data_IF_672701919602
#
_entry.id   IF_672701919602
#
_cell.length_a   1.000
_cell.length_b   1.000
_cell.length_c   1.000
_cell.angle_alpha   90.00
_cell.angle_beta   90.00
_cell.angle_gamma   90.00
#
_symmetry.space_group_name_H-M   'P 1'
#
loop_
_entity.id
_entity.type
_entity.pdbx_description
1 polymer ?
#
# COMPACT_ATOMS: atom_id res chain seq x y z
N UNK A 1 -15.84 -2.38 -23.80
CA UNK A 1 -17.29 -2.91 -24.19
C UNK A 1 -17.30 -3.94 -24.72
N UNK A 2 -17.29 -5.02 -23.87
CA UNK A 2 -17.66 -6.37 -24.10
C UNK A 2 -18.90 -6.87 -23.02
N UNK A 3 -19.78 -7.06 -23.64
CA UNK A 3 -21.24 -8.25 -23.04
C UNK A 3 -20.80 -9.18 -22.93
N UNK A 4 -22.06 -9.16 -21.39
CA UNK A 4 -22.14 -10.76 -21.16
C UNK A 4 -22.84 -11.74 -21.12
N UNK A 5 -22.45 -12.71 -21.54
CA UNK A 5 -23.69 -13.69 -22.11
C UNK A 5 -23.27 -15.38 -20.49
N UNK A 6 -24.26 -15.18 -20.36
CA UNK A 6 -24.67 -16.49 -19.66
C UNK A 6 -24.52 -17.81 -19.83
N UNK A 7 -23.79 -18.69 -19.39
CA UNK A 7 -23.86 -20.11 -19.99
C UNK A 7 -23.42 -20.88 -18.84
N UNK A 8 -24.67 -21.76 -18.05
CA UNK A 8 -24.27 -22.52 -17.08
C UNK A 8 -23.59 -23.71 -16.93
N UNK A 9 -23.26 -24.45 -16.12
CA UNK A 9 -22.84 -25.73 -15.75
C UNK A 9 -21.63 -26.32 -15.63
N UNK A 10 -21.74 -26.32 -13.89
CA UNK A 10 -20.41 -27.71 -13.42
C UNK A 10 -19.15 -27.99 -13.23
N UNK A 11 -18.17 -28.40 -12.42
CA UNK A 11 -17.07 -28.55 -11.97
C UNK A 11 -16.28 -28.26 -12.32
N UNK A 12 -14.84 -28.33 -10.86
CA UNK A 12 -13.57 -28.78 -10.71
C UNK A 12 -12.77 -28.06 -10.72
N UNK A 13 -11.65 -28.09 -9.77
CA UNK A 13 -10.60 -27.92 -9.92
C UNK A 13 -9.84 -26.37 -10.16
N UNK A 14 -8.70 -25.91 -9.34
CA UNK A 14 -7.66 -24.78 -9.15
C UNK A 14 -6.95 -25.25 -9.90
N UNK A 15 -6.12 -24.11 -10.73
CA UNK A 15 -5.10 -24.06 -11.78
C UNK A 15 -3.48 -23.17 -10.92
N UNK A 16 -3.01 -23.97 -10.15
CA UNK A 16 -1.36 -23.63 -9.89
C UNK A 16 -0.80 -23.95 -11.40
N UNK A 17 -0.42 -23.73 -12.40
CA UNK A 17 0.86 -24.31 -13.35
C UNK A 17 2.45 -23.84 -13.00
N UNK A 18 3.05 -25.18 -12.47
CA UNK A 18 4.34 -25.69 -13.16
C UNK A 18 4.96 -25.65 -14.47
N UNK A 19 5.88 -25.02 -14.64
CA UNK A 19 7.10 -25.65 -15.33
C UNK A 19 7.10 -26.29 -16.41
N UNK A 20 7.68 -25.97 -17.62
CA UNK A 20 8.80 -26.49 -18.91
C UNK A 20 8.13 -27.73 -19.94
N UNK A 21 8.61 -26.97 -21.00
CA UNK A 21 9.21 -27.24 -22.19
C UNK A 21 8.35 -28.36 -22.79
N UNK A 22 7.97 -28.29 -24.45
CA UNK A 22 9.15 -28.07 -25.23
C UNK A 22 8.58 -28.52 -27.08
N UNK A 23 9.09 -28.18 -27.71
CA UNK A 23 9.53 -27.91 -29.32
C UNK A 23 8.19 -28.37 -30.59
N UNK A 24 8.29 -28.04 -31.17
CA UNK A 24 8.31 -28.05 -33.00
C UNK A 24 7.32 -27.71 -33.48
N UNK A 25 7.18 -26.94 -34.43
CA UNK A 25 7.28 -26.93 -35.71
C UNK A 25 5.59 -26.94 -36.64
N UNK A 26 5.47 -25.99 -37.14
CA UNK A 26 5.37 -25.38 -39.16
C UNK A 26 4.63 -26.40 -39.57
N UNK A 27 3.92 -25.47 -40.61
CA UNK A 27 3.21 -25.31 -41.80
C UNK A 27 1.66 -24.61 -41.59
N UNK A 28 1.34 -23.50 -42.49
CA UNK A 28 1.07 -23.16 -43.58
C UNK A 28 0.38 -23.80 -44.67
N UNK A 29 -1.08 -22.41 -44.86
CA UNK A 29 -1.38 -22.28 -46.49
C UNK A 29 -2.90 -22.90 -46.11
N UNK A 30 -3.86 -22.03 -46.84
CA UNK A 30 -4.16 -21.11 -47.52
C UNK A 30 -5.90 -21.06 -47.76
N UNK A 31 -6.09 -19.83 -48.32
CA UNK A 31 -7.21 -19.28 -48.91
C UNK A 31 -8.87 -19.49 -48.59
N UNK A 32 -10.04 -19.02 -48.87
CA UNK A 32 -10.37 -17.59 -49.47
C UNK A 32 -11.46 -17.58 -49.05
N UNK A 33 -12.25 -15.89 -48.90
CA UNK A 33 -13.07 -15.08 -50.22
C UNK A 33 -13.57 -13.84 -49.45
N UNK A 34 -14.24 -12.96 -49.53
CA UNK A 34 -13.90 -12.35 -50.64
C UNK A 34 -14.08 -10.75 -50.19
N UNK A 35 -13.86 -10.09 -51.07
CA UNK A 35 -13.75 -8.29 -51.41
C UNK A 35 -15.27 -7.77 -51.86
N UNK A 36 -15.24 -6.06 -51.97
CA UNK A 36 -14.67 -5.04 -53.26
C UNK A 36 -14.93 -3.93 -52.21
N UNK A 37 -13.57 -3.35 -52.40
CA UNK A 37 -13.33 -2.69 -53.00
C UNK A 37 -13.59 -0.80 -53.35
N UNK A 38 -12.61 0.14 -53.48
CA UNK A 38 -12.28 0.96 -53.99
C UNK A 38 -11.13 1.89 -54.17
N UNK A 39 -10.54 1.99 -55.27
CA UNK A 39 -9.51 2.77 -55.31
C UNK A 39 -9.36 4.30 -56.37
N UNK A 40 -8.45 5.15 -56.62
CA UNK A 40 -7.66 5.28 -57.73
C UNK A 40 -6.85 6.08 -57.09
N UNK A 41 -5.50 6.18 -57.77
CA UNK A 41 -4.16 5.42 -59.16
C UNK A 41 -2.98 7.02 -59.13
N UNK A 42 -2.04 6.34 -59.56
CA UNK A 42 -0.99 6.96 -60.86
C UNK A 42 0.34 6.51 -59.99
N UNK A 43 1.07 6.01 -60.81
CA UNK A 43 2.71 6.11 -60.94
C UNK A 43 3.59 6.53 -61.74
N UNK A 44 4.72 5.90 -62.54
CA UNK A 44 6.00 6.19 -61.65
C UNK A 44 6.88 6.75 -62.69
N UNK A 45 8.21 6.76 -61.99
CA UNK A 45 9.63 7.34 -62.81
C UNK A 45 10.51 8.45 -62.22
N UNK A 46 11.54 8.96 -62.24
CA UNK A 46 13.15 8.14 -63.15
C UNK A 46 14.05 8.47 -61.77
N UNK A 47 15.20 8.13 -61.87
CA UNK A 47 16.05 8.56 -61.54
C UNK A 47 17.10 9.41 -61.10
N UNK A 48 17.86 10.28 -60.74
CA UNK A 48 18.86 11.41 -60.87
C UNK A 48 19.66 11.43 -59.97
N UNK A 49 21.20 11.39 -60.52
CA UNK A 49 22.59 11.24 -59.01
C UNK A 49 22.47 12.58 -58.97
N UNK A 50 22.93 12.90 -57.38
CA UNK A 50 23.51 14.53 -56.84
C UNK A 50 25.46 14.26 -57.08
N UNK A 51 25.32 15.02 -58.09
CA UNK A 51 26.85 15.84 -57.87
C UNK A 51 27.12 17.13 -57.34
N UNK A 52 28.77 17.48 -56.89
CA UNK A 52 29.12 17.52 -55.16
C UNK A 52 28.71 18.75 -55.12
N UNK A 53 28.93 19.30 -53.89
CA UNK A 53 28.73 20.59 -52.74
C UNK A 53 29.88 20.35 -52.03
N UNK A 54 30.97 20.47 -52.30
CA UNK A 54 31.99 21.18 -51.25
C UNK A 54 31.74 22.48 -50.17
N UNK A 55 31.70 22.14 -48.77
CA UNK A 55 31.71 23.08 -48.12
C UNK A 55 31.89 22.28 -46.67
N UNK A 56 33.29 22.42 -46.44
CA UNK A 56 34.08 22.85 -45.40
C UNK A 56 33.79 23.08 -44.40
N UNK A 57 32.70 22.16 -43.37
CA UNK A 57 32.60 22.71 -42.19
C UNK A 57 32.34 21.59 -41.18
N UNK A 58 33.71 21.54 -39.96
CA UNK A 58 33.71 20.49 -39.02
C UNK A 58 32.50 21.01 -37.94
N UNK A 59 31.52 19.89 -38.02
CA UNK A 59 30.18 20.22 -37.40
C UNK A 59 30.89 19.54 -36.13
N UNK A 60 30.40 20.10 -34.86
CA UNK A 60 30.57 19.14 -33.53
C UNK A 60 29.59 18.05 -33.82
N UNK A 61 30.61 16.91 -33.48
CA UNK A 61 30.38 15.73 -33.07
C UNK A 61 29.20 15.62 -32.06
N UNK A 62 27.97 15.30 -32.59
CA UNK A 62 26.82 15.03 -31.38
C UNK A 62 26.74 13.86 -30.60
N UNK A 63 27.18 14.43 -29.45
CA UNK A 63 27.37 14.08 -27.93
C UNK A 63 26.93 12.47 -27.45
N UNK A 64 27.09 11.76 -27.78
CA UNK A 64 26.27 10.59 -26.95
C UNK A 64 26.13 10.47 -25.52
N UNK A 65 25.47 10.05 -25.21
CA UNK A 65 24.71 10.07 -23.48
C UNK A 65 26.13 8.98 -22.79
N UNK A 66 26.58 9.81 -21.72
CA UNK A 66 27.90 8.86 -21.30
C UNK A 66 27.46 7.72 -20.32
N UNK A 67 28.15 6.56 -20.65
CA UNK A 67 27.44 5.59 -19.99
C UNK A 67 28.37 5.43 -18.51
N UNK A 68 27.65 5.59 -17.80
CA UNK A 68 28.05 5.99 -16.00
C UNK A 68 29.11 4.77 -15.50
N UNK A 69 28.55 3.28 -16.37
CA UNK A 69 28.89 2.27 -15.21
C UNK A 69 30.30 1.73 -16.08
N UNK A 70 30.51 2.00 -17.67
CA UNK A 70 31.13 1.55 -18.46
C UNK A 70 32.43 0.74 -17.86
N UNK A 71 33.49 -0.41 -18.29
CA UNK A 71 34.26 -0.62 -18.18
C UNK A 71 35.13 -0.11 -17.94
N UNK A 72 37.05 -0.32 -18.00
CA UNK A 72 37.84 1.07 -17.78
C UNK A 72 38.48 1.30 -19.46
N UNK A 73 38.50 0.00 -20.29
CA UNK A 73 38.93 -0.36 -21.27
C UNK A 73 38.22 0.63 -22.35
N UNK A 74 36.76 0.55 -22.30
CA UNK A 74 35.62 1.47 -23.17
C UNK A 74 36.04 2.59 -22.56
N UNK A 75 36.30 2.84 -21.44
CA UNK A 75 36.60 4.59 -20.50
C UNK A 75 38.03 5.61 -21.45
N UNK A 76 38.62 4.08 -21.13
CA UNK A 76 40.12 4.65 -21.72
C UNK A 76 40.08 5.09 -23.41
N UNK A 77 39.45 4.47 -23.86
CA UNK A 77 39.32 4.56 -24.85
C UNK A 77 37.90 5.77 -25.76
N UNK A 78 37.76 6.05 -25.19
CA UNK A 78 36.52 7.05 -25.12
C UNK A 78 35.42 6.63 -25.98
N UNK A 79 35.05 5.57 -25.74
CA UNK A 79 33.89 4.55 -26.19
C UNK A 79 32.64 4.52 -25.60
N UNK A 80 31.54 4.40 -26.25
CA UNK A 80 30.12 3.37 -25.40
C UNK A 80 30.27 2.69 -24.95
N UNK A 81 30.85 2.07 -23.65
CA UNK A 81 30.48 1.01 -22.98
C UNK A 81 28.71 -0.38 -23.17
N UNK A 82 29.34 -1.35 -23.55
CA UNK A 82 27.73 -2.35 -23.87
C UNK A 82 27.39 -2.76 -22.39
N UNK A 83 28.37 -2.38 -21.48
CA UNK A 83 28.04 -2.55 -19.54
C UNK A 83 27.41 -4.58 -19.49
N UNK A 84 27.58 -5.03 -20.53
CA UNK A 84 27.23 -6.48 -20.58
C UNK A 84 28.57 -7.19 -19.71
N UNK A 85 28.05 -8.16 -18.71
CA UNK A 85 29.21 -9.01 -17.75
C UNK A 85 28.90 -10.56 -18.16
N UNK A 86 30.12 -11.34 -18.35
CA UNK A 86 31.35 -10.92 -17.81
C UNK A 86 32.80 -9.86 -18.50
N UNK A 87 32.05 -10.16 -19.67
CA UNK A 87 33.42 -8.30 -20.79
C UNK A 87 32.08 -8.03 -21.46
N UNK A 88 32.66 -6.99 -21.58
CA UNK A 88 31.51 -5.75 -23.23
C UNK A 88 31.97 -6.01 -24.51
N UNK A 89 30.89 -6.56 -25.36
CA UNK A 89 30.94 -6.95 -26.52
C UNK A 89 32.28 -6.30 -27.57
N UNK A 90 32.82 -5.01 -26.88
CA UNK A 90 33.42 -4.34 -27.41
C UNK A 90 34.83 -4.50 -27.05
N UNK A 91 34.93 -4.90 -25.96
CA UNK A 91 36.22 -5.95 -25.37
C UNK A 91 36.50 -6.78 -25.96
N UNK A 92 35.59 -7.94 -26.26
CA UNK A 92 35.56 -9.40 -26.53
C UNK A 92 35.88 -9.35 -27.62
N UNK A 93 35.17 -8.56 -28.58
CA UNK A 93 35.31 -8.63 -29.95
C UNK A 93 37.07 -8.12 -30.46
N UNK A 94 37.71 -7.47 -29.38
CA UNK A 94 39.28 -7.20 -29.85
C UNK A 94 40.02 -8.01 -28.82
N UNK A 95 39.91 -8.61 -27.94
CA UNK A 95 40.54 -10.04 -27.50
C UNK A 95 41.09 -8.84 -26.39
N UNK A 96 40.60 -7.41 -25.88
CA UNK A 96 41.10 -6.93 -24.83
C UNK A 96 40.76 -7.03 -23.61
N UNK A 97 41.26 -7.11 -22.19
CA UNK A 97 41.03 -6.79 -21.19
C UNK A 97 39.92 -6.11 -20.17
N UNK A 98 38.84 -6.69 -19.95
CA UNK A 98 37.38 -6.21 -19.73
C UNK A 98 37.22 -6.61 -18.36
N UNK A 99 37.60 -4.98 -17.64
CA UNK A 99 37.54 -4.98 -16.11
C UNK A 99 36.40 -4.02 -15.87
N UNK A 100 35.71 -3.98 -15.33
CA UNK A 100 34.56 -3.11 -14.58
C UNK A 100 35.20 -2.59 -13.77
N UNK A 101 34.98 -1.38 -12.75
CA UNK A 101 35.18 -0.56 -11.06
C UNK A 101 34.26 -1.77 -10.22
N UNK A 102 35.60 -2.16 -9.97
CA UNK A 102 35.03 -2.75 -8.71
C UNK A 102 34.01 -2.16 -7.59
N UNK A 103 32.85 -2.34 -7.29
CA UNK A 103 31.92 -1.36 -6.63
C UNK A 103 32.55 -1.59 -4.73
N UNK A 104 33.54 -0.66 -4.36
CA UNK A 104 33.98 -0.59 -3.35
C UNK A 104 33.01 -0.25 -2.17
N UNK A 105 32.45 -1.48 -1.13
CA UNK A 105 31.47 -1.02 -0.22
C UNK A 105 31.90 0.05 0.46
N UNK A 106 31.69 1.72 0.14
CA UNK A 106 32.29 2.62 0.59
C UNK A 106 31.64 2.90 2.09
N UNK A 107 32.68 3.14 2.90
CA UNK A 107 32.76 3.40 4.08
C UNK A 107 32.56 4.89 3.86
N UNK A 108 31.16 5.21 4.13
CA UNK A 108 30.93 6.63 4.00
C UNK A 108 31.30 7.94 4.91
N UNK A 109 32.34 8.15 4.77
CA UNK A 109 33.02 9.47 5.44
C UNK A 109 31.41 10.23 5.61
N UNK A 110 31.16 10.00 6.86
CA UNK A 110 30.00 10.62 6.90
C UNK A 110 30.24 12.23 7.33
N UNK A 111 31.63 12.77 7.94
CA UNK A 111 31.82 14.06 7.31
C UNK A 111 31.80 14.63 6.15
N UNK A 112 32.06 14.29 5.18
CA UNK A 112 32.44 14.54 4.01
C UNK A 112 30.63 14.72 3.17
N UNK A 113 29.53 13.90 3.17
CA UNK A 113 28.31 13.94 3.49
C UNK A 113 27.84 15.47 4.03
N UNK A 114 27.72 15.07 5.48
CA UNK A 114 27.72 16.32 6.22
C UNK A 114 28.00 17.52 5.43
N UNK A 115 29.12 17.90 5.31
CA UNK A 115 29.49 19.04 4.35
C UNK A 115 29.18 19.31 3.13
N UNK A 116 28.82 18.52 2.63
CA UNK A 116 27.70 19.05 1.26
C UNK A 116 25.89 19.02 1.37
N UNK A 117 25.73 18.83 2.50
CA UNK A 117 24.87 19.15 2.90
C UNK A 117 24.71 20.72 3.79
N UNK A 118 25.99 21.03 4.11
CA UNK A 118 25.71 22.11 5.04
C UNK A 118 25.94 23.60 3.88
N UNK A 119 26.80 22.86 2.89
CA UNK A 119 27.26 24.12 1.16
C UNK A 119 25.97 24.57 0.60
N UNK A 120 25.03 23.84 0.63
CA UNK A 120 23.88 24.22 -0.07
C UNK A 120 23.56 25.92 0.61
N UNK A 121 23.08 26.74 -0.01
CA UNK A 121 22.85 27.86 0.34
C UNK A 121 21.45 27.21 0.82
N UNK A 122 21.18 27.48 2.12
CA UNK A 122 19.83 27.19 2.67
C UNK A 122 18.81 27.92 1.98
N UNK A 123 17.79 27.27 1.12
CA UNK A 123 16.57 27.80 0.12
C UNK A 123 16.01 29.17 1.41
N UNK A 124 16.50 30.28 0.51
CA UNK A 124 15.94 31.37 1.41
C UNK A 124 14.81 31.29 2.28
N UNK A 125 15.03 30.88 3.51
CA UNK A 125 13.74 30.71 4.81
C UNK A 125 12.35 31.81 3.97
N UNK A 126 11.27 30.98 3.20
CA UNK A 126 10.20 31.56 2.39
C UNK A 126 9.49 32.11 3.92
N UNK A 127 9.40 33.05 3.94
CA UNK A 127 8.91 33.73 5.31
C UNK A 127 7.64 34.21 4.45
N UNK A 128 6.89 32.82 3.79
CA UNK A 128 5.84 31.93 4.33
C UNK A 128 5.51 31.30 5.74
N UNK A 129 5.22 31.96 6.62
CA UNK A 129 4.87 31.31 7.87
C UNK A 129 3.82 30.45 8.31
N UNK A 130 4.35 29.18 7.60
CA UNK A 130 4.40 27.97 7.89
C UNK A 130 4.72 27.59 9.49
N UNK A 131 3.56 28.57 10.43
CA UNK A 131 4.51 28.25 11.83
C UNK A 131 3.80 26.74 12.50
N UNK A 132 4.97 26.28 12.31
CA UNK A 132 5.61 25.03 13.17
C UNK A 132 5.68 25.69 14.39
N UNK A 133 5.31 24.72 15.50
CA UNK A 133 5.58 25.30 16.94
C UNK A 133 7.01 23.80 17.49
N UNK A 134 6.49 23.88 18.55
CA UNK A 134 7.58 23.40 19.27
C UNK A 134 6.65 22.02 19.52
N UNK A 135 5.65 21.67 19.52
CA UNK A 135 4.54 20.68 19.60
C UNK A 135 4.86 20.28 18.64
N UNK A 136 4.93 20.81 17.32
CA UNK A 136 5.32 20.00 15.68
C UNK A 136 6.62 19.12 15.95
N UNK A 137 7.59 20.10 16.70
CA UNK A 137 9.15 19.04 16.59
C UNK A 137 9.14 17.89 16.88
N UNK A 138 7.97 17.70 18.34
CA UNK A 138 7.76 16.71 19.40
C UNK A 138 6.77 15.48 18.31
N UNK A 139 5.78 15.74 17.82
CA UNK A 139 5.35 15.05 16.82
C UNK A 139 6.05 14.52 16.01
N UNK A 140 7.00 15.12 15.29
CA UNK A 140 7.59 14.90 14.17
C UNK A 140 8.76 13.87 14.81
N UNK A 141 9.28 13.88 15.70
CA UNK A 141 10.61 13.29 16.58
C UNK A 141 9.57 11.59 17.13
N UNK A 142 8.49 11.87 17.58
CA UNK A 142 7.10 10.93 18.29
C UNK A 142 6.96 10.12 16.59
N UNK A 143 6.74 10.51 15.48
CA UNK A 143 6.15 9.70 14.44
C UNK A 143 7.73 8.95 14.11
N UNK A 144 8.73 9.30 14.06
CA UNK A 144 9.85 8.97 13.58
C UNK A 144 9.90 7.46 14.32
N UNK A 145 10.37 7.93 16.38
CA UNK A 145 10.32 6.57 16.75
C UNK A 145 9.11 5.63 17.11
N UNK A 146 7.66 6.02 17.19
CA UNK A 146 6.62 5.19 17.63
C UNK A 146 5.92 5.34 17.44
N UNK A 147 5.17 6.34 16.01
CA UNK A 147 3.97 6.49 15.55
C UNK A 147 3.76 6.17 13.96
N UNK A 148 5.11 5.81 13.64
CA UNK A 148 4.51 5.24 11.89
C UNK A 148 4.29 4.38 11.88
N UNK A 149 3.29 3.99 10.44
CA UNK A 149 2.55 2.91 10.13
C UNK A 149 3.76 1.76 10.15
N UNK A 150 2.81 0.61 10.33
CA UNK A 150 3.82 -0.81 10.39
C UNK A 150 3.45 -1.70 8.94
N UNK A 151 2.46 -0.66 7.90
CA UNK A 151 2.65 -1.06 7.55
C UNK A 151 3.09 -0.44 5.87
N UNK A 152 3.15 -0.80 4.81
CA UNK A 152 3.21 -2.51 4.54
C UNK A 152 4.47 -3.30 5.42
N UNK A 153 4.57 -3.99 5.67
CA UNK A 153 5.13 -5.01 6.89
C UNK A 153 6.16 -5.32 5.73
N UNK A 154 7.56 -5.11 6.78
CA UNK A 154 9.16 -4.50 6.39
C UNK A 154 9.33 -3.22 5.75
N UNK A 155 8.37 -2.28 6.17
CA UNK A 155 9.14 -1.20 5.71
C UNK A 155 9.36 -0.27 6.81
N UNK A 156 9.73 -0.60 8.12
CA UNK A 156 10.34 0.26 9.04
C UNK A 156 11.38 1.20 8.66
N UNK A 157 12.37 1.13 8.09
CA UNK A 157 13.26 1.85 7.63
C UNK A 157 12.90 2.72 6.58
N UNK A 158 11.99 2.44 5.68
CA UNK A 158 11.52 3.46 5.14
C UNK A 158 10.41 4.32 5.70
N UNK A 159 10.06 3.95 6.29
CA UNK A 159 9.13 4.93 7.33
C UNK A 159 9.81 5.82 8.66
N UNK A 160 11.31 5.40 9.40
CA UNK A 160 12.07 6.12 10.07
C UNK A 160 13.31 6.58 9.54
N UNK A 161 13.81 6.49 8.00
CA UNK A 161 14.97 7.30 6.99
C UNK A 161 13.83 8.04 5.75
N UNK A 162 13.29 7.12 5.33
CA UNK A 162 13.39 7.63 3.82
C UNK A 162 12.33 8.71 3.98
N UNK A 163 10.87 8.75 4.21
CA UNK A 163 9.73 9.25 4.53
C UNK A 163 9.84 10.72 4.98
N UNK A 164 10.91 10.73 6.44
CA UNK A 164 11.17 12.18 6.79
C UNK A 164 12.61 12.75 5.89
N UNK A 165 13.20 11.74 5.32
CA UNK A 165 13.95 12.79 4.77
C UNK A 165 13.47 14.03 3.33
N UNK A 166 12.23 13.45 2.86
CA UNK A 166 12.27 14.16 1.66
C UNK A 166 10.50 14.99 2.15
N UNK A 167 9.93 14.81 3.68
CA UNK A 167 8.54 15.08 3.89
C UNK A 167 8.44 16.79 3.84
N UNK A 168 9.78 17.15 4.06
CA UNK A 168 9.93 18.64 3.92
C UNK A 168 9.72 19.35 2.72
N UNK A 169 9.76 18.36 1.80
CA UNK A 169 8.76 18.94 0.32
C UNK A 169 7.43 18.98 0.25
N UNK A 170 6.41 18.08 0.78
CA UNK A 170 5.59 18.29 0.48
C UNK A 170 4.39 18.32 1.74
N UNK A 171 4.24 19.34 1.71
CA UNK A 171 3.65 20.08 2.93
C UNK A 171 2.25 18.67 3.46
N UNK A 172 1.56 18.45 2.51
CA UNK A 172 0.70 17.28 2.87
C UNK A 172 1.00 16.20 3.46
N UNK A 173 2.38 15.32 3.48
CA UNK A 173 2.57 14.83 4.06
C UNK A 173 3.12 14.66 5.26
N UNK A 174 4.09 16.25 5.59
CA UNK A 174 4.34 16.62 6.60
C UNK A 174 3.22 16.64 7.80
N UNK A 175 2.33 17.21 7.11
CA UNK A 175 1.28 17.56 8.10
C UNK A 175 0.29 15.95 8.35
N UNK A 176 0.51 15.36 7.56
CA UNK A 176 -0.05 13.69 7.88
C UNK A 176 0.76 13.36 8.90
N UNK A 177 1.92 13.15 9.05
CA UNK A 177 2.87 12.56 9.55
C UNK A 177 2.67 13.10 11.19
N UNK A 178 2.16 14.74 11.22
CA UNK A 178 2.56 15.00 12.31
C UNK A 178 0.86 14.69 13.01
N UNK A 179 0.27 14.92 12.31
CA UNK A 179 -1.92 14.41 12.45
C UNK A 179 -1.59 13.03 13.46
N UNK A 180 -1.20 12.40 12.29
CA UNK A 180 -0.82 10.73 13.26
C UNK A 180 -0.07 10.78 14.45
N UNK A 181 0.94 11.20 14.30
CA UNK A 181 2.09 11.39 16.03
C UNK A 181 1.34 12.32 17.38
N UNK A 182 0.68 13.57 16.79
CA UNK A 182 -0.35 13.82 17.99
C UNK A 182 -1.52 12.80 18.54
N UNK A 183 -2.39 12.61 17.42
CA UNK A 183 -3.39 11.75 18.05
C UNK A 183 -2.70 10.49 18.33
N UNK A 184 -1.83 10.00 18.21
CA UNK A 184 -1.24 9.22 19.16
C UNK A 184 -0.42 9.07 20.62
N UNK A 185 0.60 10.59 20.58
CA UNK A 185 0.06 11.29 21.82
C UNK A 185 -0.82 11.08 22.61
N UNK A 186 -1.52 11.92 22.02
CA UNK A 186 -3.01 11.79 23.13
C UNK A 186 -3.76 10.79 23.78
N UNK A 187 -3.05 9.67 22.35
CA UNK A 187 -3.77 8.00 23.40
C UNK A 187 -2.73 7.34 23.84
N UNK A 188 -1.73 8.12 24.33
CA UNK A 188 -0.68 7.00 25.55
C UNK A 188 -0.31 8.48 26.20
N UNK A 189 -0.67 9.37 25.98
CA UNK A 189 -0.27 10.58 27.37
C UNK A 189 -1.46 11.32 27.97
N UNK A 190 -1.10 11.74 29.15
CA UNK A 190 -2.50 12.64 29.69
C UNK A 190 -2.47 14.15 28.99
N UNK A 191 -2.08 14.23 27.69
CA UNK A 191 -1.80 15.82 27.37
C UNK A 191 -2.56 15.46 26.00
N UNK A 192 -4.07 16.32 25.93
CA UNK A 192 -4.88 16.55 24.96
C UNK A 192 -3.81 17.36 23.73
N UNK A 193 -4.37 16.40 22.39
CA UNK A 193 -3.22 17.28 21.35
C UNK A 193 -4.31 16.94 20.15
N UNK A 194 -5.72 16.65 20.52
CA UNK A 194 -6.95 16.29 19.55
C UNK A 194 -7.12 17.83 18.82
N UNK A 195 -7.19 18.84 19.14
CA UNK A 195 -6.95 19.92 18.57
C UNK A 195 -6.06 20.20 17.41
N UNK A 196 -4.27 20.24 17.63
CA UNK A 196 -3.27 20.14 17.00
C UNK A 196 -3.24 18.75 15.65
N UNK A 197 -3.85 17.86 16.18
CA UNK A 197 -4.27 16.50 15.13
C UNK A 197 -5.52 16.53 14.15
N UNK A 198 -5.90 17.02 14.78
CA UNK A 198 -7.36 17.26 13.60
C UNK A 198 -6.91 18.64 12.42
N UNK A 199 -6.06 19.92 12.85
CA UNK A 199 -5.71 21.15 12.09
C UNK A 199 -4.84 20.52 11.39
N UNK A 200 -4.05 19.25 11.98
CA UNK A 200 -2.87 19.00 10.69
C UNK A 200 -3.63 17.72 9.31
N UNK A 201 -4.45 17.26 10.24
CA UNK A 201 -5.42 16.23 9.51
C UNK A 201 -6.06 16.92 7.88
N UNK A 202 -6.67 17.96 8.34
CA UNK A 202 -7.18 18.81 7.28
C UNK A 202 -6.33 19.33 6.33
N UNK A 203 -5.48 19.76 6.81
CA UNK A 203 -4.27 20.57 6.02
C UNK A 203 -3.51 19.29 5.24
N UNK A 204 -3.31 17.80 5.65
CA UNK A 204 -3.18 16.57 5.28
C UNK A 204 -4.12 16.54 4.17
N UNK A 205 -5.33 16.40 4.58
CA UNK A 205 -6.45 15.96 3.17
C UNK A 205 -6.39 17.56 1.87
N UNK A 206 -6.21 18.33 2.22
CA UNK A 206 -7.17 19.69 1.61
C UNK A 206 -5.17 19.53 0.56
N UNK A 207 -4.18 19.47 0.95
CA UNK A 207 -2.65 19.30 0.07
C UNK A 207 -2.96 18.14 -0.87
N UNK A 208 -3.41 17.26 -0.25
CA UNK A 208 -3.35 15.31 -0.73
C UNK A 208 -4.20 15.84 -1.72
N UNK A 209 -5.12 16.35 -1.68
CA UNK A 209 -6.17 16.42 -3.18
C UNK A 209 -5.96 16.73 -3.81
N UNK A 210 -5.13 18.42 -3.69
CA UNK A 210 -4.98 19.12 -4.72
C UNK A 210 -3.36 18.13 -5.16
N UNK A 211 -2.78 17.34 -4.52
CA UNK A 211 -1.72 16.86 -5.20
C UNK A 211 -2.24 15.61 -5.90
N UNK A 212 -3.09 14.55 -5.86
CA UNK A 212 -3.94 14.02 -6.52
C UNK A 212 -4.39 14.23 -8.03
N UNK A 213 -4.88 15.53 -8.04
CA UNK A 213 -5.04 16.02 -9.43
C UNK A 213 -4.04 16.04 -10.11
N UNK A 214 -2.48 16.26 -9.61
CA UNK A 214 -1.35 16.35 -10.31
C UNK A 214 -1.06 14.62 -11.00
N UNK A 215 -0.10 14.66 -12.22
CA UNK A 215 0.72 13.18 -12.01
C UNK A 215 2.02 12.94 -11.36
N UNK A 216 2.38 12.10 -10.88
CA UNK A 216 3.91 12.53 -10.62
C UNK A 216 4.38 12.43 -11.08
N UNK A 217 5.76 13.23 -11.18
CA UNK A 217 6.59 13.93 -12.15
C UNK A 217 7.85 13.35 -11.64
N UNK A 218 8.62 12.90 -10.42
CA UNK A 218 9.20 12.54 -9.88
C UNK A 218 9.32 11.40 -8.89
N UNK A 219 10.50 10.50 -8.80
CA UNK A 219 10.13 9.56 -7.98
C UNK A 219 9.61 9.33 -6.59
N UNK A 220 9.84 10.45 -6.00
CA UNK A 220 9.30 10.68 -4.58
C UNK A 220 7.91 11.29 -4.11
N UNK A 221 7.31 11.51 -5.62
CA UNK A 221 6.36 11.96 -6.04
C UNK A 221 5.18 11.04 -5.56
N UNK A 222 5.10 9.35 -6.04
CA UNK A 222 4.24 8.34 -5.51
C UNK A 222 4.25 8.32 -4.29
N UNK A 223 5.43 7.77 -3.81
CA UNK A 223 5.56 7.84 -2.19
C UNK A 223 4.97 8.33 -1.38
N UNK A 224 5.35 10.25 -1.82
CA UNK A 224 4.37 10.54 -0.84
C UNK A 224 3.38 11.03 -0.73
N UNK A 225 2.35 10.57 -2.06
CA UNK A 225 1.18 10.39 -2.27
C UNK A 225 0.35 9.10 -0.81
N UNK A 226 1.49 7.72 -0.92
CA UNK A 226 1.04 6.69 -0.40
C UNK A 226 1.63 6.40 0.87
N UNK A 227 2.00 7.63 1.50
CA UNK A 227 2.70 7.46 3.10
C UNK A 227 1.91 8.42 3.24
N UNK A 228 1.11 9.39 3.16
CA UNK A 228 0.40 10.05 3.67
C UNK A 228 -1.50 9.92 3.83
N UNK A 229 -1.39 8.53 2.40
CA UNK A 229 -2.66 7.93 2.54
C UNK A 229 -2.36 6.60 3.82
N UNK A 230 -1.70 6.10 3.88
CA UNK A 230 -1.13 5.32 5.31
C UNK A 230 -1.16 6.05 6.34
N UNK A 231 -0.71 6.84 6.37
CA UNK A 231 -0.06 7.96 7.85
C UNK A 231 -1.57 8.46 8.03
N UNK A 232 -2.70 8.80 7.31
CA UNK A 232 -4.53 9.42 7.27
C UNK A 232 -5.24 8.08 7.58
N UNK A 233 -4.58 7.03 7.14
CA UNK A 233 -5.51 5.67 7.54
C UNK A 233 -5.28 5.55 8.78
N UNK A 234 -3.97 5.14 9.49
CA UNK A 234 -3.57 5.29 10.47
C UNK A 234 -4.22 6.12 11.64
N UNK A 235 -3.92 7.21 11.22
CA UNK A 235 -4.86 8.20 12.21
C UNK A 235 -6.07 8.00 12.35
N UNK A 236 -6.97 7.79 11.15
CA UNK A 236 -8.16 7.25 11.20
C UNK A 236 -8.24 6.03 12.33
N UNK A 237 -7.54 4.97 12.41
CA UNK A 237 -7.80 3.82 13.07
C UNK A 237 -7.27 3.93 14.63
N UNK A 238 -7.09 5.27 15.06
CA UNK A 238 -6.67 6.06 16.32
C UNK A 238 -7.82 6.64 16.54
N UNK A 239 -9.25 6.98 16.08
CA UNK A 239 -10.11 8.16 16.07
C UNK A 239 -11.10 6.50 16.52
N UNK A 240 -12.07 7.03 17.60
CA UNK A 240 -13.53 6.59 18.00
C UNK A 240 -14.47 7.08 17.57
N UNK A 241 -14.37 7.83 16.22
CA UNK A 241 -16.03 8.13 15.18
C UNK A 241 -15.16 7.87 13.80
N UNK A 242 -14.69 7.17 13.13
CA UNK A 242 -14.02 7.44 12.32
C UNK A 242 -13.84 6.23 11.01
N UNK A 243 -14.77 5.12 11.57
CA UNK A 243 -14.72 3.77 10.57
C UNK A 243 -14.84 3.96 9.17
N UNK A 244 -16.19 4.99 8.77
CA UNK A 244 -16.09 5.17 7.63
C UNK A 244 -15.20 5.66 6.85
N UNK A 245 -14.51 6.74 7.75
CA UNK A 245 -12.76 7.62 6.82
C UNK A 245 -12.14 6.32 6.68
N UNK A 246 -11.47 5.60 8.06
CA UNK A 246 -10.84 4.45 7.82
C UNK A 246 -11.20 3.38 6.89
N UNK A 247 -12.35 2.69 6.56
CA UNK A 247 -12.60 2.17 5.41
C UNK A 247 -12.65 3.12 3.76
N UNK A 248 -12.64 4.60 3.84
CA UNK A 248 -12.44 5.05 2.79
C UNK A 248 -10.99 5.33 2.27
N UNK A 249 -10.33 5.14 3.11
CA UNK A 249 -8.63 5.53 3.24
C UNK A 249 -8.14 4.86 2.99
N UNK A 250 -8.43 3.48 3.58
CA UNK A 250 -7.92 1.94 3.23
C UNK A 250 -8.23 1.43 1.72
N UNK A 251 -9.39 1.57 1.07
CA UNK A 251 -9.54 1.86 -0.21
C UNK A 251 -9.06 2.96 -0.79
N UNK A 252 -8.47 3.74 -0.41
CA UNK A 252 -7.86 4.95 -0.90
C UNK A 252 -5.83 4.28 -1.17
N UNK A 253 -5.66 3.25 -0.28
CA UNK A 253 -3.90 2.52 -0.37
C UNK A 253 -4.13 1.79 -1.26
N UNK A 254 -5.48 1.13 -1.56
CA UNK A 254 -5.56 -0.30 -2.62
C UNK A 254 -5.76 0.50 -4.07
N UNK A 255 -6.55 1.35 -4.12
CA UNK A 255 -7.02 2.16 -5.87
C UNK A 255 -5.08 2.93 -6.30
N UNK A 256 -5.05 3.91 -4.95
CA UNK A 256 -3.41 4.54 -5.42
C UNK A 256 -2.42 3.77 -5.62
N UNK A 257 -2.10 2.46 -4.58
CA UNK A 257 -1.12 1.80 -5.12
C UNK A 257 -1.41 0.74 -6.52
N UNK A 258 -2.42 0.23 -6.89
CA UNK A 258 -2.48 -0.08 -8.23
C UNK A 258 -2.19 0.43 -9.46
N UNK A 259 -2.98 1.90 -9.01
CA UNK A 259 -2.25 3.03 -9.95
C UNK A 259 -0.98 3.63 -10.17
N UNK A 260 0.16 3.34 -9.41
CA UNK A 260 1.34 3.79 -9.17
C UNK A 260 2.10 2.48 -9.67
N UNK A 261 1.40 1.17 -9.73
CA UNK A 261 1.81 -0.04 -10.19
C UNK A 261 1.80 0.44 -11.70
N UNK A 262 0.76 0.37 -12.11
CA UNK A 262 0.72 0.38 -13.67
C UNK A 262 1.54 1.75 -14.03
N UNK A 263 1.71 2.53 -13.87
CA UNK A 263 2.54 3.66 -14.14
C UNK A 263 4.65 3.48 -14.60
N UNK A 264 4.61 2.29 -13.65
CA UNK A 264 6.00 1.86 -13.79
C UNK A 264 6.99 2.96 -12.92
N UNK A 265 6.15 3.39 -11.89
CA UNK A 265 6.92 4.22 -10.75
C UNK A 265 7.75 3.19 -9.77
N UNK A 266 8.88 3.53 -9.72
CA UNK A 266 9.56 2.78 -8.27
C UNK A 266 9.31 3.37 -7.48
N UNK A 267 7.96 3.30 -6.70
CA UNK A 267 7.76 3.86 -5.69
C UNK A 267 8.05 2.84 -4.43
N UNK A 268 9.23 3.17 -3.57
CA UNK A 268 8.97 2.32 -2.22
C UNK A 268 7.98 1.82 -1.40
N UNK A 269 6.21 2.53 -1.65
CA UNK A 269 5.56 1.69 -0.66
C UNK A 269 5.02 1.16 -1.88
N UNK A 270 5.10 0.49 -2.58
CA UNK A 270 4.30 -0.48 -4.13
C UNK A 270 3.91 -1.73 -3.19
N UNK A 271 2.55 -1.79 -2.38
CA UNK A 271 2.23 -2.98 -2.08
C UNK A 271 2.06 -4.40 -2.81
N UNK A 272 2.85 -5.31 -2.81
CA UNK A 272 3.30 -6.11 -3.41
C UNK A 272 2.97 -6.93 -2.43
N UNK A 273 1.41 -7.58 -2.76
CA UNK A 273 1.47 -9.28 -1.77
C UNK A 273 2.04 -10.22 -1.24
N UNK A 274 2.98 -10.41 -2.75
CA UNK A 274 3.98 -11.12 -2.76
C UNK A 274 4.86 -11.08 -1.15
N UNK A 275 5.55 -9.97 -2.11
CA UNK A 275 6.55 -9.19 -0.49
C UNK A 275 5.61 -9.09 1.03
N UNK A 276 4.35 -9.01 1.25
CA UNK A 276 3.79 -9.37 2.29
C UNK A 276 3.69 -10.72 2.76
N UNK A 277 3.09 -11.38 1.90
CA UNK A 277 3.93 -13.05 1.87
C UNK A 277 4.75 -13.85 2.61
N UNK A 278 5.94 -13.13 1.91
CA UNK A 278 7.36 -13.51 2.01
C UNK A 278 7.88 -13.25 3.14
N UNK A 279 7.10 -12.00 4.10
CA UNK A 279 7.77 -11.41 5.16
C UNK A 279 7.19 -11.85 6.30
N UNK A 280 5.71 -11.93 5.86
CA UNK A 280 4.97 -12.68 7.57
C UNK A 280 5.04 -14.29 7.66
N UNK A 281 4.97 -14.92 6.12
CA UNK A 281 5.04 -16.62 6.17
C UNK A 281 5.92 -17.04 7.37
N UNK A 282 7.37 -16.94 7.51
CA UNK A 282 8.01 -17.84 8.37
C UNK A 282 7.51 -16.65 9.91
N UNK A 283 6.97 -15.71 9.99
CA UNK A 283 6.62 -15.12 11.45
C UNK A 283 5.35 -15.94 11.95
N UNK A 284 4.73 -16.58 11.31
CA UNK A 284 2.89 -17.27 11.64
C UNK A 284 3.17 -18.82 11.65
N UNK A 285 4.82 -19.36 11.96
CA UNK A 285 4.95 -20.81 11.98
C UNK A 285 5.07 -21.15 13.42
N UNK A 286 5.24 -20.05 14.54
CA UNK A 286 5.19 -20.43 15.98
C UNK A 286 3.92 -20.40 16.34
N UNK A 287 3.38 -20.06 16.14
CA UNK A 287 1.34 -19.16 16.40
C UNK A 287 0.95 -20.09 18.18
N UNK A 288 0.11 -19.57 18.56
CA UNK A 288 -1.13 -20.22 19.60
C UNK A 288 -1.98 -20.40 18.13
N UNK A 289 -2.66 -21.65 18.75
CA UNK A 289 -3.97 -21.69 18.28
C UNK A 289 -5.15 -21.12 18.43
N UNK A 290 -5.73 -20.11 17.72
CA UNK A 290 -7.11 -19.78 17.75
C UNK A 290 -7.81 -21.00 18.15
N UNK A 291 -8.64 -20.97 19.72
CA UNK A 291 -9.99 -21.25 20.33
C UNK A 291 -10.85 -22.01 19.00
N UNK A 292 -11.13 -22.74 19.09
CA UNK A 292 -12.07 -23.81 17.93
C UNK A 292 -13.37 -23.16 18.30
N UNK A 293 -13.93 -22.93 19.33
CA UNK A 293 -14.73 -22.70 20.19
C UNK A 293 -15.21 -21.31 19.62
N UNK A 294 -14.09 -20.09 19.27
CA UNK A 294 -14.44 -19.49 18.78
C UNK A 294 -14.93 -18.94 17.46
N UNK A 295 -14.10 -19.95 16.44
CA UNK A 295 -14.34 -20.16 15.03
C UNK A 295 -15.89 -20.75 15.32
N UNK A 296 -15.98 -21.81 15.76
CA UNK A 296 -17.67 -21.90 16.08
C UNK A 296 -18.48 -20.93 15.95
N UNK A 297 -18.44 -20.18 17.15
CA UNK A 297 -19.18 -19.17 17.44
C UNK A 297 -19.45 -17.80 16.69
N UNK A 298 -18.36 -17.79 15.45
CA UNK A 298 -18.26 -17.24 14.34
C UNK A 298 -19.15 -17.88 12.98
N UNK A 299 -18.91 -18.99 13.05
CA UNK A 299 -19.60 -19.50 11.88
C UNK A 299 -21.16 -19.94 12.42
N UNK A 300 -21.73 -19.90 13.29
CA UNK A 300 -22.97 -20.18 13.75
C UNK A 300 -23.70 -18.63 13.83
N UNK A 301 -23.12 -17.34 14.10
CA UNK A 301 -23.49 -16.42 14.16
C UNK A 301 -23.55 -15.34 12.58
N UNK A 302 -22.52 -15.94 12.23
CA UNK A 302 -22.45 -15.67 10.40
C UNK A 302 -23.48 -16.42 9.97
N UNK A 303 -23.53 -17.47 10.05
CA UNK A 303 -24.73 -18.55 9.09
C UNK A 303 -26.16 -18.12 9.44
N UNK A 304 -26.61 -17.69 10.65
CA UNK A 304 -27.88 -16.89 10.58
C UNK A 304 -28.09 -15.64 10.16
N UNK A 305 -27.07 -14.99 9.57
CA UNK A 305 -26.98 -13.93 8.47
C UNK A 305 -27.83 -14.05 7.15
N UNK A 306 -27.28 -15.67 6.82
CA UNK A 306 -27.88 -16.17 5.32
C UNK A 306 -28.81 -15.87 4.83
N UNK A 307 -29.88 -16.11 6.05
CA UNK A 307 -31.46 -15.57 5.43
C UNK A 307 -31.66 -14.34 4.92
N UNK A 308 -31.37 -13.34 5.70
CA UNK A 308 -31.30 -11.72 5.66
C UNK A 308 -30.76 -11.07 4.22
N UNK A 309 -29.57 -11.65 3.77
CA UNK A 309 -28.75 -11.14 2.86
C UNK A 309 -29.32 -10.27 1.80
N UNK A 310 -29.64 -9.32 1.72
CA UNK A 310 -30.50 -9.23 0.57
C UNK A 310 -30.02 -8.32 -0.88
N UNK A 311 -28.71 -8.09 -0.49
CA UNK A 311 -28.06 -7.45 -1.98
C UNK A 311 -27.13 -8.49 -1.76
N UNK A 312 -26.19 -8.16 -2.88
CA UNK A 312 -25.20 -8.77 -3.70
C UNK A 312 -23.76 -8.24 -3.25
N UNK A 313 -23.79 -6.75 -2.56
CA UNK A 313 -22.19 -6.76 -1.75
C UNK A 313 -21.98 -7.14 -0.45
N UNK A 314 -23.32 -7.22 0.36
CA UNK A 314 -23.41 -7.82 1.55
C UNK A 314 -23.12 -9.32 1.69
N UNK A 315 -23.77 -9.45 0.16
CA UNK A 315 -23.53 -11.64 -0.21
C UNK A 315 -21.94 -11.49 -0.06
N UNK A 316 -21.61 -10.79 -0.82
CA UNK A 316 -19.93 -10.64 -1.23
C UNK A 316 -19.07 -10.69 0.03
N UNK A 317 -19.27 -9.94 0.67
CA UNK A 317 -18.34 -9.56 2.18
C UNK A 317 -18.68 -10.42 3.22
N UNK A 318 -20.02 -11.00 3.54
CA UNK A 318 -20.43 -11.99 4.03
C UNK A 318 -19.89 -13.55 3.70
N UNK A 319 -19.54 -13.52 2.13
CA UNK A 319 -19.03 -15.19 1.61
C UNK A 319 -17.26 -14.97 2.01
N UNK A 320 -16.59 -13.35 2.22
CA UNK A 320 -15.19 -13.14 2.69
C UNK A 320 -15.17 -13.76 4.42
N UNK A 321 -15.99 -12.92 4.71
CA UNK A 321 -16.07 -13.62 6.60
C UNK A 321 -16.15 -14.75 6.38
N UNK A 322 -17.02 -15.66 6.02
CA UNK A 322 -17.06 -17.03 6.25
C UNK A 322 -15.87 -17.91 5.74
N UNK A 323 -14.87 -17.44 4.62
CA UNK A 323 -13.62 -17.75 4.38
C UNK A 323 -13.02 -17.34 5.76
N UNK A 324 -12.82 -16.68 6.07
CA UNK A 324 -12.38 -16.29 7.19
C UNK A 324 -11.89 -17.34 8.27
N UNK A 325 -13.38 -17.78 8.52
CA UNK A 325 -13.89 -18.36 9.41
C UNK A 325 -13.38 -20.15 9.14
N UNK A 326 -13.76 -20.37 8.31
CA UNK A 326 -13.03 -21.37 7.65
C UNK A 326 -11.73 -22.14 7.60
N UNK A 327 -10.85 -20.55 7.25
CA UNK A 327 -9.66 -20.40 7.44
C UNK A 327 -9.06 -21.06 8.94
N UNK A 328 -9.45 -19.94 9.54
CA UNK A 328 -9.36 -20.25 11.05
C UNK A 328 -9.70 -21.86 11.90
N UNK A 329 -10.66 -22.48 11.20
CA UNK A 329 -11.27 -24.03 11.54
C UNK A 329 -9.65 -24.93 10.83
N UNK A 330 -8.97 -24.42 9.63
CA UNK A 330 -7.81 -25.38 9.48
C UNK A 330 -7.01 -25.24 10.09
N UNK A 331 -6.30 -23.59 10.57
CA UNK A 331 -5.10 -23.10 10.57
C UNK A 331 -5.42 -21.99 10.95
N UNK A 332 -4.62 -21.38 12.37
CA UNK A 332 -4.38 -19.79 13.02
C UNK A 332 -3.95 -18.82 11.19
N UNK A 333 -2.75 -19.73 10.99
CA UNK A 333 -2.38 -18.87 9.66
C UNK A 333 -3.26 -18.76 8.64
N UNK A 334 -4.20 -19.76 8.03
CA UNK A 334 -4.81 -19.57 7.26
C UNK A 334 -6.06 -18.50 7.44
N UNK A 335 -6.02 -18.29 8.72
CA UNK A 335 -7.54 -17.66 8.79
C UNK A 335 -7.30 -16.12 8.67
N UNK A 336 -5.34 -16.03 9.42
CA UNK A 336 -4.47 -14.75 8.98
C UNK A 336 -5.00 -13.93 7.75
N UNK A 337 -4.49 -15.06 6.69
CA UNK A 337 -3.99 -14.92 5.25
C UNK A 337 -5.38 -14.79 4.70
N UNK A 338 -6.45 -14.40 5.27
CA UNK A 338 -7.98 -14.89 4.03
C UNK A 338 -8.27 -13.14 5.30
N UNK A 339 -8.87 -13.28 6.64
CA UNK A 339 -8.44 -11.53 7.66
C UNK A 339 -7.75 -10.77 6.34
N UNK A 340 -6.08 -10.91 6.06
CA UNK A 340 -5.59 -10.01 5.07
C UNK A 340 -6.36 -9.42 3.88
N UNK A 341 -6.55 -10.21 3.31
CA UNK A 341 -7.07 -10.15 2.02
C UNK A 341 -8.33 -9.46 2.15
N UNK A 342 -9.03 -9.59 3.10
CA UNK A 342 -10.62 -8.67 3.16
C UNK A 342 -10.46 -7.25 2.90
N UNK A 343 -9.07 -6.58 3.48
CA UNK A 343 -8.73 -5.12 2.92
C UNK A 343 -8.26 -4.89 1.82
N UNK A 344 -8.28 -5.40 0.70
CA UNK A 344 -7.70 -5.52 -0.51
C UNK A 344 -9.36 -5.94 -1.30
N UNK A 345 -10.36 -6.63 -0.56
CA UNK A 345 -11.39 -6.85 -1.33
C UNK A 345 -12.60 -5.74 -1.44
N UNK A 346 -12.06 -5.02 -0.01
CA UNK A 346 -12.99 -3.15 0.06
C UNK A 346 -12.27 -2.62 -0.45
N UNK A 347 -11.45 -2.21 -1.07
CA UNK A 347 -10.36 -1.50 -1.82
C UNK A 347 -10.57 -1.73 -3.39
N UNK A 348 -11.40 -2.66 -3.79
CA UNK A 348 -11.76 -3.58 -5.39
C UNK A 348 -13.23 -2.72 -5.96
N UNK A 349 -13.51 -2.96 -4.64
CA UNK A 349 -15.44 -2.66 -5.04
C UNK A 349 -15.59 -1.39 -5.46
N UNK A 350 -16.50 -1.34 -6.69
CA UNK A 350 -16.70 0.01 -7.02
C UNK A 350 -17.21 0.93 -6.73
N UNK A 351 -17.44 2.23 -6.67
CA UNK A 351 -17.90 3.23 -5.98
C UNK A 351 -19.32 2.95 -5.60
N UNK A 352 -19.88 2.29 -6.27
CA UNK A 352 -21.50 2.34 -6.06
C UNK A 352 -21.48 1.18 -4.90
N UNK A 353 -21.04 0.32 -5.11
CA UNK A 353 -21.06 -0.96 -4.10
C UNK A 353 -20.31 -0.43 -2.70
N UNK A 354 -19.18 0.06 -2.78
CA UNK A 354 -17.96 0.72 -1.49
C UNK A 354 -19.35 1.43 -0.87
N UNK A 355 -19.82 2.70 -1.27
CA UNK A 355 -20.93 3.89 -0.73
C UNK A 355 -22.32 3.16 -0.10
N UNK A 356 -23.16 2.08 -0.78
CA UNK A 356 -23.95 1.10 -0.46
C UNK A 356 -23.35 0.14 0.50
N UNK A 357 -22.35 -0.32 0.57
CA UNK A 357 -21.77 -1.15 1.94
C UNK A 357 -21.49 -0.35 3.12
N UNK A 358 -20.95 0.66 2.81
CA UNK A 358 -20.35 1.60 4.21
C UNK A 358 -21.22 2.08 4.35
N UNK A 359 -22.42 2.31 4.09
CA UNK A 359 -23.77 3.16 4.36
C UNK A 359 -24.05 3.00 6.07
N UNK A 360 -24.11 3.92 6.71
CA UNK A 360 -24.54 3.65 8.21
C UNK A 360 -25.71 3.21 8.12
N UNK A 361 -26.97 3.31 6.97
CA UNK A 361 -28.37 3.17 6.79
C UNK A 361 -28.17 1.59 6.32
N UNK A 362 -27.32 1.07 6.26
CA UNK A 362 -27.01 -0.59 5.70
C UNK A 362 -26.50 -1.20 6.73
N UNK A 363 -28.17 -1.38 7.96
CA UNK A 363 -28.10 -2.47 8.28
C UNK A 363 -27.02 -3.97 8.40
N UNK A 364 -27.62 -4.44 7.62
CA UNK A 364 -26.64 -5.95 7.25
C UNK A 364 -25.44 -5.36 7.19
N UNK A 365 -24.94 -4.90 6.11
CA UNK A 365 -23.14 -3.75 6.43
C UNK A 365 -22.30 -3.69 7.42
N UNK A 366 -23.47 -2.69 8.80
CA UNK A 366 -23.06 -2.49 9.69
C UNK A 366 -22.65 -3.84 10.78
N UNK A 367 -23.81 -4.88 10.95
CA UNK A 367 -23.50 -6.02 11.30
C UNK A 367 -22.28 -7.09 10.78
N UNK A 368 -22.24 -7.02 9.64
CA UNK A 368 -21.03 -7.60 8.96
C UNK A 368 -19.48 -7.02 8.90
N UNK A 369 -19.14 -5.52 9.15
CA UNK A 369 -18.29 -4.84 9.81
C UNK A 369 -17.90 -5.38 11.50
N UNK A 370 -19.20 -5.51 12.13
CA UNK A 370 -19.42 -5.81 13.22
C UNK A 370 -18.54 -7.03 13.60
N UNK A 371 -18.55 -8.41 12.78
CA UNK A 371 -18.43 -9.06 12.58
C UNK A 371 -16.72 -9.30 12.25
N UNK A 372 -16.58 -8.48 10.95
CA UNK A 372 -15.01 -8.15 10.50
C UNK A 372 -14.10 -7.82 11.92
N UNK A 373 -14.69 -6.46 12.72
CA UNK A 373 -13.98 -6.05 14.31
C UNK A 373 -13.44 -7.17 15.13
N UNK A 374 -14.63 -8.21 15.19
CA UNK A 374 -14.78 -9.33 16.00
C UNK A 374 -13.06 -10.18 15.37
N UNK A 375 -13.57 -10.51 14.09
CA UNK A 375 -12.30 -11.30 13.72
C UNK A 375 -11.13 -10.65 13.84
N UNK A 376 -10.83 -9.73 13.34
CA UNK A 376 -9.56 -8.77 14.11
C UNK A 376 -9.24 -9.06 15.33
N UNK A 377 -9.84 -8.49 16.35
CA UNK A 377 -9.88 -9.29 17.77
C UNK A 377 -9.67 -10.95 17.97
N UNK A 378 -9.79 -11.86 17.10
CA UNK A 378 -9.74 -13.28 17.11
C UNK A 378 -8.55 -13.85 16.67
N UNK A 379 -7.99 -12.79 15.70
CA UNK A 379 -7.01 -13.01 14.69
C UNK A 379 -5.55 -11.93 15.37
N UNK A 380 -6.09 -11.39 16.35
CA UNK A 380 -5.09 -10.09 17.00
C UNK A 380 -3.54 -10.39 17.32
N UNK A 381 -3.30 -12.38 17.87
CA UNK A 381 -1.96 -12.29 17.94
C UNK A 381 -1.23 -13.04 16.65
N UNK A 382 -1.85 -12.99 15.72
CA UNK A 382 -1.36 -12.78 14.32
C UNK A 382 -1.06 -11.73 13.38
N UNK A 383 -2.09 -10.82 14.06
CA UNK A 383 -2.03 -9.23 13.20
C UNK A 383 -0.73 -8.30 14.18
N UNK A 384 -0.28 -9.10 15.70
CA UNK A 384 0.49 -8.66 16.05
C UNK A 384 1.39 -8.93 15.63
N UNK A 385 2.04 -10.14 14.55
CA UNK A 385 3.32 -10.16 14.22
C UNK A 385 3.89 -9.49 12.89
N UNK A 386 2.49 -8.65 12.67
CA UNK A 386 3.22 -7.56 11.32
C UNK A 386 4.04 -6.63 11.98
N UNK A 387 4.23 -6.27 13.31
CA UNK A 387 4.97 -5.15 13.70
C UNK A 387 6.38 -5.86 14.32
N UNK A 388 7.47 -4.66 14.27
CA UNK A 388 8.81 -5.00 14.67
C UNK A 388 9.25 -5.12 16.26
N UNK A 389 8.64 -3.68 16.59
CA UNK A 389 8.93 -3.04 17.94
C UNK A 389 7.35 -2.94 18.70
N UNK A 390 7.19 -3.21 19.49
CA UNK A 390 5.90 -2.62 20.73
C UNK A 390 5.84 -1.84 19.96
N UNK A 391 4.74 -1.63 19.52
CA UNK A 391 3.75 -0.47 19.48
C UNK A 391 2.63 -0.25 20.76
N UNK A 392 2.70 0.70 21.80
CA UNK A 392 2.44 0.51 22.80
C UNK A 392 0.81 0.65 22.94
N UNK A 393 -0.14 0.96 21.79
CA UNK A 393 -1.37 1.48 21.92
C UNK A 393 -1.85 0.38 21.19
N UNK A 394 -3.08 -0.51 21.39
CA UNK A 394 -3.61 -1.66 20.43
C UNK A 394 -4.24 -0.44 19.73
N UNK A 395 -3.66 -0.71 18.03
CA UNK A 395 -4.75 -0.19 17.06
C UNK A 395 -5.73 -0.27 17.41
N UNK A 396 -6.50 -1.66 17.90
CA UNK A 396 -7.78 -2.44 17.55
C UNK A 396 -8.87 -1.92 18.80
N UNK A 397 -8.25 -0.96 19.50
CA UNK A 397 -9.03 -0.94 20.71
C UNK A 397 -10.17 0.35 20.10
N UNK A 398 -10.02 1.10 19.11
CA UNK A 398 -10.78 1.84 18.97
C UNK A 398 -12.34 1.17 18.06
N UNK A 399 -11.67 -0.48 17.59
CA UNK A 399 -13.04 -1.47 16.55
C UNK A 399 -13.84 -1.34 18.26
N UNK A 400 -13.99 -1.34 19.78
CA UNK A 400 -14.73 -0.98 20.29
C UNK A 400 -15.55 -0.06 20.19
N UNK A 401 -14.91 1.06 20.33
CA UNK A 401 -16.17 2.31 19.74
C UNK A 401 -16.51 2.42 18.72
N UNK A 402 -15.99 1.92 18.10
CA UNK A 402 -16.68 1.60 16.31
C UNK A 402 -18.21 0.77 16.41
N UNK A 403 -17.54 -0.63 16.92
CA UNK A 403 -19.06 -1.41 17.24
C UNK A 403 -19.64 -0.69 18.41
N UNK A 404 -20.03 -0.14 19.44
CA UNK A 404 -20.80 0.65 20.38
C UNK A 404 -21.82 1.27 19.32
N UNK A 405 -20.97 1.98 18.38
CA UNK A 405 -21.97 3.01 17.81
C UNK A 405 -22.42 2.08 16.66
N UNK A 406 -22.18 1.07 16.07
CA UNK A 406 -23.01 -0.33 15.59
C UNK A 406 -24.08 -0.47 16.15
N UNK A 407 -23.86 -0.86 17.46
CA UNK A 407 -24.55 -1.96 18.66
C UNK A 407 -26.04 -0.53 19.10
N UNK A 408 -25.50 0.86 19.06
CA UNK A 408 -26.44 1.61 19.54
C UNK A 408 -27.34 1.99 17.61
N UNK A 409 -27.45 1.56 16.63
CA UNK A 409 -27.79 1.75 15.16
C UNK A 409 -28.32 0.66 15.32
N UNK A 410 -28.08 -0.70 15.37
CA UNK A 410 -28.51 -1.92 14.91
C UNK A 410 -30.00 -2.15 15.46
N UNK A 411 -31.55 -2.08 14.89
CA UNK A 411 -32.87 -2.50 15.37
C UNK A 411 -32.48 -3.67 16.48
N UNK A 412 -33.65 -3.11 16.95
CA UNK A 412 -34.39 -4.42 18.05
C UNK A 412 -34.23 -5.70 17.76
N UNK A 413 -34.93 -6.21 16.13
CA UNK A 413 -35.03 -6.99 15.54
C UNK A 413 -33.72 -8.29 15.08
N UNK A 414 -33.07 -6.75 14.58
CA UNK A 414 -31.47 -7.78 14.26
C UNK A 414 -30.32 -7.73 15.37
N UNK A 415 -30.64 -7.29 16.88
CA UNK A 415 -29.76 -7.46 18.07
C UNK A 415 -29.24 -8.87 18.29
N UNK A 416 -29.86 -10.15 17.41
CA UNK A 416 -29.35 -11.48 18.43
C UNK A 416 -28.15 -11.57 17.04
N UNK A 417 -27.79 -11.08 16.11
CA UNK A 417 -26.81 -11.36 15.10
C UNK A 417 -25.35 -10.28 15.34
N UNK A 418 -25.36 -9.34 16.31
CA UNK A 418 -24.54 -8.97 16.82
C UNK A 418 -24.20 -9.50 18.53
N UNK A 419 -24.47 -10.05 18.32
CA UNK A 419 -24.56 -11.09 20.27
C UNK A 419 -22.66 -11.79 20.05
N UNK A 420 -22.45 -12.63 18.64
CA UNK A 420 -20.99 -12.97 18.73
C UNK A 420 -19.84 -11.69 18.75
N UNK A 421 -20.20 -10.84 17.89
CA UNK A 421 -19.36 -9.70 18.06
C UNK A 421 -19.05 -9.13 19.32
N UNK A 422 -20.03 -8.65 19.93
CA UNK A 422 -20.36 -7.80 21.48
C UNK A 422 -19.84 -8.92 21.92
N UNK A 423 -20.06 -9.93 22.32
CA UNK A 423 -18.63 -10.97 23.52
C UNK A 423 -17.41 -11.14 23.63
N UNK A 424 -16.70 -10.94 21.98
CA UNK A 424 -15.95 -10.80 21.75
C UNK A 424 -14.87 -9.49 21.49
N UNK A 425 -15.49 -8.15 21.19
CA UNK A 425 -15.36 -6.97 21.18
C UNK A 425 -15.65 -6.41 22.92
N UNK A 426 -15.83 -6.81 23.67
CA UNK A 426 -16.67 -6.66 25.14
C UNK A 426 -15.20 -7.31 26.06
N UNK A 427 -14.79 -8.55 25.81
CA UNK A 427 -13.99 -9.48 26.20
C UNK A 427 -12.43 -8.75 26.04
N UNK A 428 -12.32 -8.40 24.47
CA UNK A 428 -11.29 -7.14 24.76
C UNK A 428 -11.28 -6.04 25.28
N UNK A 429 -12.16 -5.26 25.15
CA UNK A 429 -11.89 -4.30 25.65
C UNK A 429 -11.80 -4.44 27.03
N UNK A 430 -12.00 -5.50 28.26
CA UNK A 430 -11.99 -5.82 29.44
C UNK A 430 -10.50 -5.81 29.74
N UNK A 431 -10.18 -7.18 28.77
CA UNK A 431 -8.41 -7.09 28.59
C UNK A 431 -7.30 -6.25 28.50
N UNK A 432 -8.24 -5.29 27.56
CA UNK A 432 -7.05 -3.58 27.28
C UNK A 432 -7.14 -2.99 28.67
N UNK A 433 -8.47 -2.91 29.28
CA UNK A 433 -8.64 -2.36 30.39
C UNK A 433 -7.60 -2.89 31.64
N UNK A 434 -7.51 -3.74 31.90
CA UNK A 434 -6.77 -4.62 32.86
C UNK A 434 -5.61 -4.05 32.45
N UNK A 435 -4.94 -4.83 31.20
CA UNK A 435 -3.13 -4.44 30.71
C UNK A 435 -3.02 -2.74 31.00
N UNK A 436 -3.84 -1.93 30.78
CA UNK A 436 -3.98 -0.33 31.00
C UNK A 436 -3.43 0.20 32.75
N UNK A 437 -4.25 -0.61 33.53
CA UNK A 437 -3.93 -0.36 34.90
C UNK A 437 -2.56 -1.45 35.49
N UNK A 438 -2.21 -2.04 34.53
CA UNK A 438 -1.44 -3.12 34.99
C UNK A 438 0.17 -2.61 34.86
N UNK A 439 0.54 -2.01 33.94
CA UNK A 439 1.39 -0.90 33.26
C UNK A 439 1.30 0.63 33.25
N UNK A 440 0.60 1.08 34.22
CA UNK A 440 0.22 2.59 34.66
C UNK A 440 0.08 3.29 33.16
N UNK A 441 -0.55 2.92 32.25
CA UNK A 441 -0.74 3.40 30.62
C UNK A 441 -1.99 4.08 31.60
N UNK A 442 -1.86 5.18 31.95
CA UNK A 442 -3.56 5.71 32.24
C UNK A 442 -4.32 5.53 30.71
N UNK A 443 -5.45 5.16 29.94
CA UNK A 443 -5.86 4.95 29.32
C UNK A 443 -7.09 6.59 29.57
N UNK A 444 -7.09 7.64 28.96
CA UNK A 444 -7.74 8.46 29.14
C UNK A 444 -9.23 8.30 29.17
N UNK A 445 -9.42 8.71 30.50
CA UNK A 445 -10.87 8.79 30.77
C UNK A 445 -11.53 9.63 29.66
N UNK A 446 -12.58 9.14 28.89
CA UNK A 446 -13.15 9.97 27.57
C UNK A 446 -14.87 10.32 29.36
N UNK A 447 -15.35 11.52 29.84
CA UNK A 447 -16.12 11.73 30.57
C UNK A 447 -17.25 12.00 29.44
#
# INVERSE_FOLDING_TARGET
MFDYVQGSGSSGTSPLPSSVSSNGSLEVADLASGTPQSLPSRAPGALEAPKPQSSSQLGPRKGHKKSRGGCFSCKRRKIKCQETLPSCLNCLRRSLECKYPEVQPYEVDMMTVLRRQITQPSAALQSTPTLFSMDDMRFFQHFILNAYPHLPVNNSQVWMQNVPAFSHNYDYLMHSMLGLAATHLTAITNVDYSEAALSHRVRAIQGFNKALSKKPEKEPDGDALLATMYSLTFQSAFMSDSLMEFLIMVRGCVMLSGQLESHSSIAFFVIDWYSHLRYMEPRLDDLPFVEMSLAEGAAVSLEALSFVLGDEVNSFYYHELTNVVSGIKVSSKLGYWRLVAIYNVIGMLSNTKFNAFSSPSNTIGQILLAHFMALEVVLLPMLEREFEKTFPTNQLINRCSWFDAIESSVPPEFQHFIRWPAGILNDARERWKAMAKTYDITVAKRT
#
